data_IF_069031235276
#
_entry.id   IF_069031235276
#
_cell.length_a   1.000
_cell.length_b   1.000
_cell.length_c   1.000
_cell.angle_alpha   90.00
_cell.angle_beta   90.00
_cell.angle_gamma   90.00
#
_symmetry.space_group_name_H-M   'P 1'
#
loop_
_entity.id
_entity.type
_entity.pdbx_description
1 polymer ?
#
# COMPACT_ATOMS: atom_id res chain seq x y z
N UNK A 1 -13.43 -15.53 -30.48
CA UNK A 1 -12.93 -16.23 -29.37
C UNK A 1 -11.36 -15.84 -29.21
N UNK A 2 -10.62 -15.24 -28.23
CA UNK A 2 -11.44 -15.56 -26.96
C UNK A 2 -10.94 -14.33 -25.52
N UNK A 3 -12.05 -13.83 -24.76
CA UNK A 3 -11.39 -13.00 -23.87
C UNK A 3 -10.52 -13.61 -22.81
N UNK A 4 -9.55 -13.06 -22.36
CA UNK A 4 -8.76 -12.83 -21.28
C UNK A 4 -8.35 -10.76 -20.64
N UNK A 5 -9.53 -10.64 -19.61
CA UNK A 5 -9.14 -9.72 -19.24
C UNK A 5 -8.76 -10.05 -17.78
N UNK A 6 -7.95 -10.20 -17.72
CA UNK A 6 -7.32 -11.31 -16.29
C UNK A 6 -6.97 -9.68 -15.75
N UNK A 7 -7.18 -9.10 -14.64
CA UNK A 7 -6.64 -8.20 -13.59
C UNK A 7 -6.27 -8.80 -12.41
N UNK A 8 -4.88 -9.24 -12.94
CA UNK A 8 -4.09 -9.71 -12.26
C UNK A 8 -3.55 -9.20 -10.77
N UNK A 9 -4.49 -8.78 -10.08
CA UNK A 9 -4.30 -8.07 -8.67
C UNK A 9 -4.25 -9.35 -7.80
N UNK A 10 -3.39 -9.52 -6.89
CA UNK A 10 -3.28 -10.63 -5.76
C UNK A 10 -3.71 -9.98 -4.26
N UNK A 11 -5.22 -10.68 -3.58
CA UNK A 11 -5.15 -9.90 -2.46
C UNK A 11 -5.49 -10.52 -1.59
N UNK A 12 -4.65 -10.17 -0.92
CA UNK A 12 -4.85 -10.42 0.73
C UNK A 12 -5.81 -10.14 1.67
N UNK A 13 -6.72 -10.53 2.31
CA UNK A 13 -7.25 -9.95 3.56
C UNK A 13 -7.19 -10.29 5.01
N UNK A 14 -6.79 -9.83 6.47
CA UNK A 14 -6.62 -10.16 7.41
C UNK A 14 -7.27 -9.45 8.12
N UNK A 15 -8.41 -10.34 9.33
CA UNK A 15 -9.18 -9.47 10.33
C UNK A 15 -8.58 -10.13 11.69
N UNK A 16 -8.26 -8.87 12.75
CA UNK A 16 -7.96 -8.86 13.62
C UNK A 16 -8.57 -8.18 14.65
N UNK A 17 -8.59 -8.85 15.91
CA UNK A 17 -9.93 -7.67 17.29
C UNK A 17 -8.49 -6.31 17.08
N UNK A 18 -9.66 -5.49 17.37
CA UNK A 18 -8.83 -3.98 17.51
C UNK A 18 -7.32 -4.28 18.83
N UNK A 19 -7.74 -4.68 19.89
CA UNK A 19 -7.00 -4.92 21.19
C UNK A 19 -5.40 -5.37 20.19
N UNK A 20 -5.22 -5.99 18.98
CA UNK A 20 -4.24 -6.30 18.64
C UNK A 20 -3.21 -5.25 18.15
N UNK A 21 -3.64 -3.82 18.00
CA UNK A 21 -2.87 -2.62 17.64
C UNK A 21 -2.51 -1.77 19.22
N UNK A 22 -3.43 -2.22 20.08
CA UNK A 22 -3.32 -1.43 21.27
C UNK A 22 -2.47 -1.82 22.40
N UNK A 23 -1.83 -2.88 22.17
CA UNK A 23 -0.78 -3.42 22.77
C UNK A 23 -0.92 -4.23 24.38
N UNK A 24 -2.72 -4.22 24.76
CA UNK A 24 -3.02 -4.02 25.82
C UNK A 24 -4.12 -5.43 26.51
N UNK A 25 -3.49 -6.14 26.91
CA UNK A 25 -4.34 -7.63 27.57
C UNK A 25 -5.30 -8.17 26.94
N UNK A 26 -5.47 -9.70 26.90
CA UNK A 26 -6.40 -10.21 26.50
C UNK A 26 -7.36 -10.22 26.91
N UNK A 27 -8.98 -10.05 26.28
CA UNK A 27 -9.87 -9.98 26.47
C UNK A 27 -10.37 -10.64 27.78
N UNK A 28 -10.53 -10.32 28.69
CA UNK A 28 -11.96 -10.84 29.98
C UNK A 28 -12.79 -11.58 28.92
N UNK A 29 -13.89 -12.64 29.15
CA UNK A 29 -14.99 -13.21 28.64
C UNK A 29 -15.53 -12.36 28.18
N UNK A 30 -16.57 -11.43 27.91
CA UNK A 30 -17.85 -11.32 27.60
C UNK A 30 -18.34 -11.44 25.70
N UNK A 31 -19.52 -11.82 25.55
CA UNK A 31 -19.59 -12.66 23.88
C UNK A 31 -20.26 -11.18 22.93
N UNK A 32 -19.47 -9.95 23.59
CA UNK A 32 -19.91 -8.87 22.39
C UNK A 32 -19.28 -8.67 21.29
N UNK A 33 -19.52 -8.67 20.66
CA UNK A 33 -18.89 -8.90 18.90
C UNK A 33 -17.62 -7.22 19.20
N UNK A 34 -16.77 -8.41 19.09
CA UNK A 34 -15.31 -7.14 19.41
C UNK A 34 -15.33 -6.45 18.43
N UNK A 35 -14.69 -5.22 17.87
CA UNK A 35 -14.56 -4.51 16.58
C UNK A 35 -13.58 -5.40 15.60
N UNK A 36 -13.63 -5.39 14.78
CA UNK A 36 -12.81 -6.06 13.93
C UNK A 36 -11.85 -5.10 13.14
N UNK A 37 -10.14 -5.30 13.39
CA UNK A 37 -9.71 -4.31 12.36
C UNK A 37 -9.35 -5.17 10.84
N UNK A 38 -9.76 -4.82 10.05
CA UNK A 38 -9.15 -5.50 8.29
C UNK A 38 -8.50 -4.51 7.78
N UNK A 39 -7.06 -5.73 7.36
CA UNK A 39 -6.24 -5.53 6.82
C UNK A 39 -6.87 -5.78 5.24
N UNK A 40 -6.36 -5.15 4.42
CA UNK A 40 -5.89 -5.43 3.35
C UNK A 40 -4.88 -5.18 2.53
N UNK A 41 -4.37 -6.01 1.59
CA UNK A 41 -2.76 -5.95 0.62
C UNK A 41 -3.10 -6.44 -0.53
N UNK A 42 -3.01 -5.76 -1.68
CA UNK A 42 -3.74 -5.35 -2.66
C UNK A 42 -1.57 -5.17 -3.66
N UNK A 43 -1.46 -6.48 -4.24
CA UNK A 43 -0.48 -6.55 -4.48
C UNK A 43 -0.68 -6.76 -6.33
N UNK A 44 -0.04 -5.47 -7.42
CA UNK A 44 -0.68 -5.57 -8.77
C UNK A 44 0.57 -6.80 -9.10
N UNK A 45 0.21 -6.66 -10.77
CA UNK A 45 1.53 -6.96 -10.87
C UNK A 45 2.17 -6.33 -11.87
N UNK A 46 3.48 -6.56 -11.99
CA UNK A 46 4.53 -5.59 -12.43
C UNK A 46 4.43 -4.87 -13.88
N UNK A 47 4.60 -3.83 -14.08
CA UNK A 47 4.31 -2.59 -15.26
C UNK A 47 5.98 -2.29 -15.85
N UNK A 48 6.12 -2.44 -16.78
CA UNK A 48 7.37 -1.67 -17.24
C UNK A 48 7.27 0.06 -17.56
N UNK A 49 8.76 0.11 -17.46
CA UNK A 49 8.38 1.78 -17.07
C UNK A 49 7.75 2.84 -18.08
N UNK A 50 8.56 2.11 -19.21
CA UNK A 50 7.66 2.75 -20.03
C UNK A 50 6.25 3.48 -20.51
N UNK A 51 5.59 2.26 -19.72
CA UNK A 51 3.69 2.06 -19.87
C UNK A 51 3.21 2.59 -19.26
N UNK A 52 3.66 2.75 -18.00
CA UNK A 52 3.75 4.15 -17.45
C UNK A 52 2.91 5.60 -17.42
N UNK A 53 3.13 6.12 -18.40
CA UNK A 53 2.96 7.14 -19.17
C UNK A 53 2.26 7.02 -19.73
N UNK A 54 1.92 5.93 -20.50
CA UNK A 54 0.54 5.67 -21.40
C UNK A 54 -0.69 5.34 -20.94
N UNK A 55 -0.58 4.91 -19.58
CA UNK A 55 -1.62 4.53 -18.69
C UNK A 55 -1.73 5.51 -17.52
N UNK A 56 -1.38 6.82 -17.96
CA UNK A 56 -1.44 8.22 -17.09
C UNK A 56 -1.03 7.83 -15.23
N UNK A 57 -0.42 6.91 -15.65
CA UNK A 57 -0.09 6.06 -14.16
C UNK A 57 1.52 6.33 -14.24
N UNK A 58 1.97 7.68 -13.92
CA UNK A 58 3.65 7.64 -13.83
C UNK A 58 3.82 8.04 -12.57
N UNK A 59 3.51 8.78 -11.91
CA UNK A 59 3.45 9.13 -10.14
C UNK A 59 2.41 7.93 -9.43
N UNK A 60 2.52 7.45 -8.55
CA UNK A 60 2.01 6.95 -7.23
C UNK A 60 0.68 7.67 -6.95
N UNK A 61 0.74 8.80 -7.02
CA UNK A 61 -0.52 10.10 -6.91
C UNK A 61 -1.63 9.99 -7.51
N UNK A 62 -1.48 8.81 -8.77
CA UNK A 62 -2.91 8.98 -9.40
C UNK A 62 -3.38 7.69 -8.94
N UNK A 63 -2.73 6.44 -9.04
CA UNK A 63 -3.09 5.65 -7.95
C UNK A 63 -3.99 6.03 -7.06
N UNK A 64 -3.24 7.00 -5.74
CA UNK A 64 -4.32 7.69 -4.74
C UNK A 64 -5.21 8.10 -5.07
N UNK A 65 -5.30 8.97 -6.11
CA UNK A 65 -6.27 9.45 -6.76
C UNK A 65 -7.63 8.62 -6.81
N UNK A 66 -7.27 7.17 -7.55
CA UNK A 66 -8.12 6.64 -7.94
C UNK A 66 -9.13 5.99 -6.57
N UNK A 67 -7.64 5.28 -5.84
CA UNK A 67 -8.02 5.29 -4.33
C UNK A 67 -9.36 6.03 -3.63
N UNK A 68 -8.72 7.49 -3.46
CA UNK A 68 -9.52 8.34 -2.88
C UNK A 68 -11.06 8.28 -3.74
N UNK A 69 -10.97 8.43 -4.97
CA UNK A 69 -12.60 8.60 -5.92
C UNK A 69 -13.11 7.31 -5.11
N UNK A 70 -12.74 6.03 -5.21
CA UNK A 70 -12.96 4.68 -4.85
C UNK A 70 -14.29 4.61 -3.52
N UNK A 71 -12.91 5.11 -2.55
CA UNK A 71 -13.49 5.81 -1.44
C UNK A 71 -14.43 6.56 -0.86
N UNK A 72 -14.31 7.75 -1.30
CA UNK A 72 -15.33 8.38 -1.21
C UNK A 72 -16.81 8.49 -1.76
N UNK A 73 -16.91 7.14 -1.91
CA UNK A 73 -18.82 7.08 -2.48
C UNK A 73 -19.90 7.48 -1.62
N UNK A 74 -18.86 7.64 -0.87
CA UNK A 74 -20.32 7.88 0.89
C UNK A 74 -20.83 9.44 0.63
N UNK A 75 -21.52 10.43 0.81
CA UNK A 75 -21.36 11.68 0.56
C UNK A 75 -20.51 12.03 2.46
N UNK A 76 -20.40 11.30 3.35
CA UNK A 76 -19.64 11.59 4.81
C UNK A 76 -18.99 11.29 4.84
N UNK A 77 -17.60 11.11 3.92
CA UNK A 77 -16.25 10.48 3.99
C UNK A 77 -15.63 11.94 3.70
N UNK A 78 -14.50 12.06 5.05
CA UNK A 78 -13.72 13.25 4.83
C UNK A 78 -12.35 12.33 4.61
N UNK A 79 -11.57 13.27 4.18
CA UNK A 79 -10.00 13.18 3.89
C UNK A 79 -8.97 13.85 5.12
N UNK A 80 -8.52 13.61 6.16
CA UNK A 80 -7.77 14.18 6.97
C UNK A 80 -6.38 13.84 6.40
N UNK A 81 -5.62 12.83 5.93
CA UNK A 81 -4.42 13.25 5.53
C UNK A 81 -4.26 12.69 4.01
N UNK A 82 -3.69 13.53 3.14
CA UNK A 82 -3.21 13.07 1.78
C UNK A 82 -1.79 13.72 1.18
N UNK A 83 -0.76 13.01 1.07
CA UNK A 83 0.64 13.53 1.38
C UNK A 83 1.46 12.24 0.80
N UNK A 84 2.29 12.40 0.57
CA UNK A 84 3.77 11.81 -0.05
C UNK A 84 4.32 10.69 1.58
N UNK A 85 4.52 9.34 1.10
CA UNK A 85 4.78 8.55 2.25
C UNK A 85 6.11 8.28 1.95
N UNK A 86 6.42 8.26 2.97
CA UNK A 86 8.50 7.99 2.62
C UNK A 86 8.67 6.70 3.54
N UNK A 87 9.03 5.33 2.80
CA UNK A 87 9.51 4.12 3.53
C UNK A 87 10.81 4.36 4.47
N UNK A 88 10.46 3.69 5.45
CA UNK A 88 11.58 4.21 6.37
C UNK A 88 12.65 2.55 6.74
N UNK A 89 12.11 1.91 6.10
CA UNK A 89 12.67 0.59 6.15
C UNK A 89 13.05 -0.06 4.90
N UNK A 90 13.72 0.05 4.30
CA UNK A 90 14.03 -1.02 3.25
C UNK A 90 15.34 -2.50 3.79
N UNK A 91 14.44 -3.78 4.48
CA UNK A 91 15.38 -4.48 5.08
C UNK A 91 16.00 -5.81 4.19
N UNK A 92 15.30 -5.82 2.93
CA UNK A 92 16.26 -6.09 2.38
C UNK A 92 17.36 -5.08 1.29
N UNK A 93 18.39 -5.50 1.04
CA UNK A 93 19.41 -4.55 0.41
C UNK A 93 18.80 -4.12 -1.14
N UNK A 94 17.70 -4.03 -1.16
CA UNK A 94 17.24 -3.86 -2.59
C UNK A 94 17.58 -3.01 -2.78
N UNK A 95 18.04 -2.75 -4.76
CA UNK A 95 18.33 -2.05 -5.09
C UNK A 95 17.19 -1.02 -5.87
N UNK A 96 15.97 -1.79 -5.72
CA UNK A 96 14.88 -0.96 -6.58
C UNK A 96 14.39 0.56 -5.36
N UNK A 97 14.09 1.28 -6.18
CA UNK A 97 13.30 2.82 -5.36
C UNK A 97 11.90 2.19 -5.08
N UNK A 98 11.79 3.28 -3.64
CA UNK A 98 10.58 2.75 -3.02
C UNK A 98 10.09 4.13 -3.13
N UNK A 99 8.40 4.35 -3.74
CA UNK A 99 7.61 5.40 -3.92
C UNK A 99 5.93 5.61 -2.96
N UNK A 100 5.65 5.97 -2.00
CA UNK A 100 4.82 6.10 -1.25
C UNK A 100 4.27 7.14 -1.35
N UNK A 101 2.89 6.72 -1.56
CA UNK A 101 1.40 7.69 -0.91
C UNK A 101 0.37 7.35 0.39
N UNK A 102 0.14 8.41 1.22
CA UNK A 102 -0.64 8.00 1.99
C UNK A 102 -2.06 8.58 2.18
N UNK A 103 -2.53 8.24 2.32
CA UNK A 103 -3.97 8.90 2.11
C UNK A 103 -4.71 8.30 3.54
N UNK A 104 -5.27 9.48 4.30
CA UNK A 104 -6.41 8.64 5.98
C UNK A 104 -7.49 9.17 5.62
N UNK A 105 -8.89 8.51 5.42
CA UNK A 105 -10.14 9.07 5.23
C UNK A 105 -10.80 8.07 6.69
N UNK A 106 -11.65 9.16 6.80
CA UNK A 106 -13.04 9.17 8.14
C UNK A 106 -14.17 9.45 7.61
N UNK A 107 -15.11 8.22 7.52
CA UNK A 107 -16.58 8.08 7.46
C UNK A 107 -17.03 7.99 8.83
N UNK A 108 -19.00 7.94 8.93
CA UNK A 108 -19.43 8.02 9.99
C UNK A 108 -19.25 7.03 10.54
N UNK A 109 -19.41 5.81 10.38
CA UNK A 109 -18.83 4.36 10.41
C UNK A 109 -17.40 4.14 10.43
N UNK A 110 -16.34 4.11 10.13
CA UNK A 110 -15.18 3.17 9.65
C UNK A 110 -13.74 4.59 9.39
N UNK A 111 -12.85 4.11 10.22
CA UNK A 111 -11.69 5.15 9.88
C UNK A 111 -10.98 3.89 8.63
N UNK A 112 -10.13 4.74 8.16
CA UNK A 112 -9.49 3.79 6.88
C UNK A 112 -7.89 4.65 6.42
N UNK A 113 -7.26 3.89 6.85
CA UNK A 113 -5.60 4.40 6.28
C UNK A 113 -5.43 3.62 5.06
N UNK A 114 -4.91 4.17 3.69
CA UNK A 114 -4.06 3.75 3.05
C UNK A 114 -3.22 3.85 2.53
N UNK A 115 -2.28 2.87 2.34
CA UNK A 115 -0.57 3.28 2.24
C UNK A 115 -0.26 2.64 0.56
N UNK A 116 0.06 3.78 -0.29
CA UNK A 116 0.48 3.14 -1.49
C UNK A 116 1.81 3.21 -2.17
N UNK A 117 2.27 2.04 -2.24
CA UNK A 117 3.75 1.79 -2.41
C UNK A 117 3.93 1.66 -3.84
N UNK A 118 5.19 2.17 -4.54
CA UNK A 118 5.58 1.51 -6.04
C UNK A 118 6.84 1.31 -6.09
N UNK A 119 7.29 0.32 -6.34
CA UNK A 119 8.59 -0.21 -6.12
C UNK A 119 9.34 -0.05 -7.85
N UNK A 120 10.00 0.90 -8.10
CA UNK A 120 10.70 1.16 -9.42
C UNK A 120 11.93 0.27 -9.84
N UNK A 121 12.68 0.32 -10.85
CA UNK A 121 13.82 -0.14 -11.03
C UNK A 121 13.87 -1.70 -10.20
N UNK A 122 12.89 -2.55 -11.11
CA UNK A 122 12.88 -3.79 -10.50
C UNK A 122 14.24 -4.77 -10.92
N UNK A 123 15.04 -5.61 -9.96
CA UNK A 123 16.02 -6.18 -11.04
C UNK A 123 15.52 -7.46 -11.41
N UNK A 124 16.13 -8.10 -12.37
CA UNK A 124 17.03 -7.66 -12.97
C UNK A 124 17.68 -6.91 -13.96
N UNK A 125 16.42 -6.67 -14.69
CA UNK A 125 16.69 -5.71 -15.88
C UNK A 125 16.47 -3.75 -14.98
N UNK A 126 15.69 -3.53 -14.37
CA UNK A 126 15.47 -2.20 -13.56
C UNK A 126 14.76 -1.55 -14.67
N UNK A 127 13.19 -2.07 -15.12
CA UNK A 127 12.88 -1.42 -16.81
C UNK A 127 11.45 -1.84 -16.09
N UNK A 128 11.12 -2.20 -14.90
CA UNK A 128 9.82 -2.71 -14.26
C UNK A 128 9.30 -1.99 -12.67
N UNK A 129 8.44 -1.16 -12.84
CA UNK A 129 7.60 -1.09 -11.74
C UNK A 129 6.39 -1.75 -11.02
N UNK A 130 6.08 -1.88 -9.90
CA UNK A 130 5.13 -2.92 -9.11
C UNK A 130 4.74 -1.88 -7.98
N UNK A 131 3.34 -2.06 -8.46
CA UNK A 131 2.34 -1.25 -7.09
C UNK A 131 1.91 -1.96 -6.01
N UNK A 132 1.30 -1.81 -5.01
CA UNK A 132 1.21 -2.41 -3.61
C UNK A 132 0.27 -1.58 -2.94
N UNK A 133 -0.80 -1.96 -2.89
CA UNK A 133 -1.99 -0.97 -1.63
C UNK A 133 -2.12 -1.76 -0.56
N UNK A 134 -1.80 -0.74 0.52
CA UNK A 134 -2.21 -1.43 1.93
C UNK A 134 -3.42 -0.82 2.68
N UNK A 135 -4.38 -1.20 2.81
CA UNK A 135 -5.70 -0.93 3.53
C UNK A 135 -6.01 -1.35 4.92
N UNK A 136 -5.94 0.05 5.34
CA UNK A 136 -6.66 -0.81 7.35
C UNK A 136 -7.43 0.36 7.78
N UNK A 137 -8.51 -0.48 7.92
CA UNK A 137 -10.06 -0.51 8.03
C UNK A 137 -10.68 -0.30 9.50
N UNK A 138 -10.72 0.51 9.77
CA UNK A 138 -11.58 -0.10 11.32
C UNK A 138 -12.64 0.74 12.07
N UNK A 139 -13.41 0.48 12.51
CA UNK A 139 -14.91 0.92 12.58
C UNK A 139 -14.50 2.32 13.59
N UNK A 140 -15.15 3.05 13.36
CA UNK A 140 -14.99 4.69 14.16
C UNK A 140 -15.61 4.45 15.69
N UNK A 141 -15.95 3.64 15.75
CA UNK A 141 -16.70 3.63 16.99
C UNK A 141 -15.60 2.50 18.38
N UNK A 142 -14.75 1.94 17.80
CA UNK A 142 -13.12 1.70 18.37
C UNK A 142 -12.71 2.47 19.36
N UNK A 143 -12.77 3.70 19.15
CA UNK A 143 -11.89 4.32 19.87
C UNK A 143 -12.46 4.76 21.14
N UNK A 144 -13.73 4.36 21.76
CA UNK A 144 -13.94 4.08 23.29
C UNK A 144 -14.24 5.62 23.95
N UNK A 145 -13.72 5.31 25.34
CA UNK A 145 -13.06 6.70 26.49
C UNK A 145 -11.51 7.32 25.81
N UNK A 146 -10.95 6.34 25.14
CA UNK A 146 -9.67 7.41 24.49
C UNK A 146 -9.75 8.50 23.83
N UNK A 147 -8.73 9.64 24.02
CA UNK A 147 -9.18 10.76 22.73
C UNK A 147 -9.12 10.04 21.37
N UNK A 148 -10.08 10.50 21.13
CA UNK A 148 -10.20 10.22 19.62
C UNK A 148 -8.97 10.59 18.64
N UNK A 149 -8.34 11.57 18.83
CA UNK A 149 -6.89 11.16 18.32
C UNK A 149 -5.27 10.71 18.77
N UNK A 150 -5.69 10.22 20.00
CA UNK A 150 -4.45 9.26 20.39
C UNK A 150 -4.70 7.90 19.43
N UNK A 151 -5.75 7.82 19.20
CA UNK A 151 -6.35 6.65 18.57
C UNK A 151 -6.14 6.27 16.92
N UNK A 152 -6.57 7.39 16.50
CA UNK A 152 -6.33 8.26 15.23
C UNK A 152 -4.79 8.18 15.15
N UNK A 153 -3.81 8.29 15.85
CA UNK A 153 -2.42 8.66 15.52
C UNK A 153 -1.46 6.70 15.53
N UNK A 154 -2.62 6.01 16.86
CA UNK A 154 -2.13 4.72 16.73
C UNK A 154 -2.07 3.67 15.34
N UNK A 155 -3.57 3.85 15.27
CA UNK A 155 -3.89 3.74 13.73
C UNK A 155 -2.87 3.69 12.71
N UNK A 156 -2.53 4.74 12.62
CA UNK A 156 -1.76 5.12 10.87
C UNK A 156 -0.39 4.98 11.54
N UNK A 157 0.26 5.20 12.60
CA UNK A 157 1.45 4.05 13.56
C UNK A 157 1.49 2.66 12.69
N UNK A 158 0.39 2.16 13.03
CA UNK A 158 0.91 0.74 12.74
C UNK A 158 0.60 0.58 11.33
N UNK A 159 -0.63 1.17 10.57
CA UNK A 159 -0.05 1.23 8.87
C UNK A 159 1.17 1.75 8.67
N UNK A 160 1.32 2.44 9.05
CA UNK A 160 3.39 2.84 9.49
C UNK A 160 4.10 1.16 9.19
N UNK A 161 3.90 0.93 10.26
CA UNK A 161 4.65 -0.52 10.89
C UNK A 161 4.55 -1.27 9.85
N UNK A 162 3.11 -1.64 9.08
CA UNK A 162 3.09 -2.40 8.42
C UNK A 162 3.51 -2.23 6.82
N UNK A 163 3.39 -0.82 6.56
CA UNK A 163 3.93 -0.74 5.09
C UNK A 163 5.62 -0.72 5.23
N UNK A 164 6.04 -0.43 6.39
CA UNK A 164 7.80 -0.58 6.59
C UNK A 164 7.92 -1.78 6.69
N UNK A 165 7.38 -2.83 6.77
CA UNK A 165 7.35 -4.36 7.11
C UNK A 165 7.63 -5.26 5.63
N UNK A 166 6.64 -4.51 4.87
CA UNK A 166 7.04 -4.68 2.92
C UNK A 166 8.12 -4.93 2.52
N UNK A 167 8.93 -6.70 2.42
CA UNK A 167 9.86 -6.41 1.57
C UNK A 167 9.85 -6.94 0.25
N UNK A 168 10.50 -7.04 -0.25
CA UNK A 168 10.55 -7.77 -1.89
C UNK A 168 11.05 -8.77 -1.82
N UNK A 169 10.96 -10.28 -1.66
CA UNK A 169 11.50 -11.46 -1.91
C UNK A 169 11.72 -11.56 -3.30
N UNK A 170 13.06 -10.94 -3.60
CA UNK A 170 13.15 -11.44 -4.93
C UNK A 170 14.11 -13.01 -5.45
N UNK A 171 13.62 -13.30 -6.53
CA UNK A 171 14.30 -14.85 -7.01
C UNK A 171 15.32 -14.89 -7.13
N UNK A 172 15.86 -13.40 -7.82
CA UNK A 172 16.59 -13.37 -8.44
C UNK A 172 17.42 -11.49 -8.56
N UNK A 173 17.71 -10.84 -7.11
CA UNK A 173 17.78 -10.05 -6.92
C UNK A 173 19.41 -9.47 -7.96
N UNK A 174 20.30 -9.98 -8.34
CA UNK A 174 21.64 -9.65 -9.57
C UNK A 174 20.96 -9.00 -10.71
N UNK A 175 21.52 -7.89 -10.64
CA UNK A 175 21.12 -7.25 -12.04
C UNK A 175 22.09 -8.11 -13.15
N UNK A 176 21.38 -7.94 -14.14
CA UNK A 176 22.35 -8.10 -15.67
C UNK A 176 22.58 -7.03 -16.29
N UNK A 177 24.19 -6.65 -15.59
CA UNK A 177 24.34 -5.34 -15.96
C UNK A 177 25.31 -5.29 -17.91
N UNK A 178 25.38 -6.39 -18.03
CA UNK A 178 25.68 -7.13 -19.85
C UNK A 178 24.60 -5.98 -20.44
N UNK A 179 23.49 -6.70 -19.71
CA UNK A 179 22.10 -6.32 -20.80
C UNK A 179 21.61 -4.56 -20.43
N UNK A 180 21.73 -4.46 -19.48
CA UNK A 180 21.39 -3.36 -18.70
C UNK A 180 22.59 -1.56 -19.72
N UNK A 181 23.61 -2.01 -19.73
CA UNK A 181 24.94 -1.91 -20.57
C UNK A 181 24.51 -2.11 -22.15
N UNK A 182 24.34 -3.22 -22.78
CA UNK A 182 23.68 -2.67 -24.38
C UNK A 182 22.42 -2.04 -24.67
N UNK A 183 21.48 -2.51 -23.68
CA UNK A 183 20.66 -1.30 -23.78
C UNK A 183 20.81 0.14 -23.43
N UNK A 184 21.78 0.49 -22.64
CA UNK A 184 22.08 2.04 -23.03
C UNK A 184 23.00 2.50 -23.50
N UNK A 185 23.82 1.27 -24.35
CA UNK A 185 24.47 1.59 -25.13
C UNK A 185 24.08 1.74 -26.93
N UNK A 186 22.79 0.94 -26.94
CA UNK A 186 21.77 1.66 -27.86
C UNK A 186 20.99 2.56 -27.79
N UNK A 187 21.19 3.27 -27.09
CA UNK A 187 20.37 4.56 -26.76
C UNK A 187 21.44 6.10 -27.36
N UNK A 188 22.84 5.35 -27.34
CA UNK A 188 23.65 6.51 -28.19
C UNK A 188 23.10 6.18 -29.86
N UNK A 189 22.74 5.62 -30.28
CA UNK A 189 22.67 5.55 -31.96
C UNK A 189 21.08 5.43 -32.07
N UNK A 190 19.98 5.92 -31.25
CA UNK A 190 18.81 6.48 -31.43
C UNK A 190 18.67 7.74 -31.00
#
# INVERSE_FOLDING_TARGET
EEAASTSGVKTGVYKAPVSAILGGASPSRSDREQPELEVQLHIYNPVALSDLGYMAREHVRWLAMEYKQALLRTQQTYVLRNKLYVKKMNLSNDVAAWVGWELFLQDSQNMTVVILLRRQYVPPLVDTAQDFALLLKCPSTCGGERRTKDFQEDLIHEAHVMADSLTSQADNPVLCTDIIQAKLDALLYD
#
